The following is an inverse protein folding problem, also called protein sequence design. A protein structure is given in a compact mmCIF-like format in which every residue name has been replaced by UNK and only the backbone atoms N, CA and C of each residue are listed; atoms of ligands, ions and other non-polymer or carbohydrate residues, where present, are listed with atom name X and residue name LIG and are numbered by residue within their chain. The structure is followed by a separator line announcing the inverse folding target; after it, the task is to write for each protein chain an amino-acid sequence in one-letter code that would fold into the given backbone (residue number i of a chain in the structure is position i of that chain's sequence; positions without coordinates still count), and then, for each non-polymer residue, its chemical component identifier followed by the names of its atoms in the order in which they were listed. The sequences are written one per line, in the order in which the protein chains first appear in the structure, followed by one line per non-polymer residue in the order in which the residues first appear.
data_IF_559628686075
#
_entry.id   IF_559628686075
#
_cell.length_a   1.000
_cell.length_b   1.000
_cell.length_c   1.000
_cell.angle_alpha   90.00
_cell.angle_beta   90.00
_cell.angle_gamma   90.00
#
_symmetry.space_group_name_H-M   'P 1'
#
loop_
_entity.id
_entity.type
_entity.pdbx_description
1 polymer ?
#
# COMPACT_ATOMS: atom_id res chain seq x y z
N UNK A 1 -6.51 -47.52 10.91
CA UNK A 1 -5.95 -46.77 12.61
C UNK A 1 -5.12 -45.68 12.40
N UNK A 2 -4.39 -45.16 12.46
CA UNK A 2 -4.86 -43.84 12.92
C UNK A 2 -4.33 -42.71 12.74
N UNK A 3 -3.99 -41.39 12.49
CA UNK A 3 -4.61 -40.36 13.28
C UNK A 3 -5.04 -39.19 12.15
N UNK A 4 -5.94 -37.99 11.82
CA UNK A 4 -6.05 -36.84 11.95
C UNK A 4 -5.02 -36.23 12.00
N UNK A 5 -3.81 -35.36 11.19
CA UNK A 5 -3.01 -34.05 11.88
C UNK A 5 -4.45 -32.83 11.33
N UNK A 6 -5.05 -32.21 12.05
CA UNK A 6 -5.56 -31.15 12.38
C UNK A 6 -5.34 -29.86 11.35
N UNK A 7 -6.28 -29.54 10.58
CA UNK A 7 -5.94 -27.80 10.29
C UNK A 7 -6.23 -26.86 11.13
N UNK A 8 -5.28 -26.10 11.87
CA UNK A 8 -5.03 -25.21 12.84
C UNK A 8 -5.38 -23.79 11.89
N UNK A 9 -6.78 -23.49 11.47
CA UNK A 9 -6.65 -22.10 10.95
C UNK A 9 -7.21 -21.38 12.16
N UNK A 10 -5.86 -20.48 12.51
CA UNK A 10 -5.89 -19.62 13.25
C UNK A 10 -6.37 -18.13 12.55
N UNK A 11 -7.83 -18.12 12.41
CA UNK A 11 -8.11 -16.89 12.54
C UNK A 11 -7.48 -15.80 13.37
N UNK A 12 -7.17 -14.89 12.44
CA UNK A 12 -6.31 -13.93 13.29
C UNK A 12 -6.90 -12.75 12.55
N UNK A 13 -8.07 -11.84 12.57
CA UNK A 13 -8.38 -10.74 12.06
C UNK A 13 -7.81 -9.73 13.22
N UNK A 14 -7.34 -8.93 13.03
CA UNK A 14 -6.97 -7.68 14.28
C UNK A 14 -8.20 -6.51 14.37
N UNK A 15 -9.31 -7.42 14.81
CA UNK A 15 -10.19 -6.34 15.50
C UNK A 15 -9.51 -5.43 16.26
N UNK A 16 -10.17 -3.81 15.69
CA UNK A 16 -9.56 -2.86 17.07
C UNK A 16 -9.46 -3.00 18.52
N UNK A 17 -8.37 -3.53 19.13
CA UNK A 17 -8.60 -3.96 20.63
C UNK A 17 -7.83 -2.04 21.77
N UNK A 18 -8.27 -1.77 22.65
CA UNK A 18 -8.28 -0.97 23.36
C UNK A 18 -6.96 -0.25 23.71
N UNK A 19 -6.53 0.80 23.86
CA UNK A 19 -5.24 1.36 24.62
C UNK A 19 -4.07 0.50 25.36
N UNK A 20 -4.98 -0.81 25.86
CA UNK A 20 -3.75 -1.35 27.23
C UNK A 20 -3.33 -2.69 26.80
N UNK A 21 -4.34 -3.64 25.87
CA UNK A 21 -3.69 -4.92 25.85
C UNK A 21 -3.71 -5.69 24.66
N UNK A 22 -2.19 -5.37 24.72
CA UNK A 22 -1.44 -5.53 23.45
C UNK A 22 -1.44 -7.35 23.43
N UNK A 23 -1.57 -8.15 22.29
CA UNK A 23 -1.46 -9.36 22.68
C UNK A 23 0.00 -9.88 22.88
N UNK A 24 0.22 -11.25 23.00
CA UNK A 24 1.72 -11.54 23.71
C UNK A 24 2.73 -11.33 22.81
N UNK A 25 2.35 -11.63 21.40
CA UNK A 25 2.74 -11.47 20.21
C UNK A 25 3.16 -10.09 19.37
N UNK A 26 2.51 -9.19 20.04
CA UNK A 26 2.71 -7.74 19.81
C UNK A 26 3.97 -7.29 19.43
N UNK A 27 4.26 -6.91 18.62
CA UNK A 27 5.55 -6.77 18.15
C UNK A 27 6.24 -5.12 18.13
N UNK A 28 6.71 -4.25 19.09
CA UNK A 28 7.16 -2.73 19.20
C UNK A 28 6.71 -2.38 17.62
N UNK A 29 6.15 -1.39 17.31
CA UNK A 29 5.90 -0.45 16.11
C UNK A 29 7.68 -0.65 15.56
N UNK A 30 8.18 0.69 16.22
CA UNK A 30 9.87 1.01 15.61
C UNK A 30 10.86 -0.41 15.47
N UNK A 31 10.47 -1.89 16.11
CA UNK A 31 10.49 -2.63 15.70
C UNK A 31 10.44 -3.63 13.99
N UNK A 32 9.70 -3.39 14.17
CA UNK A 32 8.63 -3.78 12.89
C UNK A 32 8.66 -2.98 11.65
N UNK A 33 9.21 -1.11 12.29
CA UNK A 33 9.75 -0.78 11.05
C UNK A 33 11.48 -0.62 10.57
N UNK A 34 12.03 -1.18 11.72
CA UNK A 34 13.14 -1.26 11.50
C UNK A 34 13.83 -3.02 10.42
N UNK A 35 12.60 -3.46 10.84
CA UNK A 35 12.60 -5.07 10.09
C UNK A 35 12.49 -4.67 8.34
N UNK A 36 11.01 -3.57 8.33
CA UNK A 36 10.68 -2.81 6.89
C UNK A 36 12.12 -2.78 6.51
N UNK A 37 12.18 -1.63 6.84
CA UNK A 37 13.55 -0.91 6.07
C UNK A 37 14.70 -1.58 5.51
N UNK A 38 14.74 -2.75 6.45
CA UNK A 38 16.02 -3.60 5.99
C UNK A 38 15.49 -4.21 4.96
N UNK A 39 14.91 -5.16 5.01
CA UNK A 39 13.98 -6.10 4.05
C UNK A 39 13.63 -4.89 2.73
N UNK A 40 13.43 -3.74 2.69
CA UNK A 40 12.76 -2.98 1.06
C UNK A 40 14.25 -2.35 0.50
N UNK A 41 15.64 -2.54 1.43
CA UNK A 41 16.84 -2.65 0.62
C UNK A 41 17.33 -3.82 0.15
N UNK A 42 16.52 -4.81 -0.26
CA UNK A 42 16.52 -6.37 -0.48
C UNK A 42 15.65 -6.24 -1.92
N UNK A 43 16.15 -7.03 -2.64
CA UNK A 43 15.38 -7.63 -4.16
C UNK A 43 14.45 -8.44 -3.51
N UNK A 44 12.79 -8.11 -4.22
CA UNK A 44 12.23 -8.88 -3.79
C UNK A 44 11.65 -10.48 -3.55
N UNK A 45 12.95 -10.70 -4.62
CA UNK A 45 12.92 -12.11 -4.35
C UNK A 45 14.24 -12.88 -3.83
N UNK A 46 15.01 -12.02 -3.17
CA UNK A 46 16.21 -12.46 -2.49
C UNK A 46 15.74 -13.38 -1.67
N UNK A 47 16.95 -14.23 -1.02
CA UNK A 47 16.45 -15.70 -0.29
C UNK A 47 17.05 -14.90 1.38
N UNK A 48 17.99 -14.41 0.92
CA UNK A 48 18.30 -12.98 2.34
C UNK A 48 16.79 -12.58 3.24
N UNK A 49 15.80 -12.57 2.45
CA UNK A 49 14.53 -12.13 3.15
C UNK A 49 14.38 -13.16 4.31
N UNK A 50 14.32 -14.15 3.70
CA UNK A 50 13.29 -15.46 4.57
C UNK A 50 14.26 -15.82 6.20
N UNK A 51 15.64 -15.53 5.60
CA UNK A 51 16.59 -15.77 6.50
C UNK A 51 16.77 -14.29 7.86
N UNK A 52 16.82 -13.36 7.15
CA UNK A 52 16.22 -12.18 8.16
C UNK A 52 14.77 -12.27 9.19
N UNK A 53 14.06 -12.55 8.25
CA UNK A 53 12.67 -13.18 9.04
C UNK A 53 12.73 -14.23 10.48
N UNK A 54 13.28 -15.29 10.02
CA UNK A 54 13.64 -16.46 10.23
C UNK A 54 13.97 -16.25 11.52
N UNK A 55 15.37 -15.10 11.22
CA UNK A 55 16.47 -14.88 12.24
C UNK A 55 15.60 -13.98 13.18
N UNK A 56 14.71 -12.95 13.29
CA UNK A 56 13.93 -12.02 13.79
C UNK A 56 12.42 -13.03 14.60
N UNK A 57 12.14 -14.55 13.81
CA UNK A 57 11.25 -15.27 14.42
C UNK A 57 11.96 -15.73 15.52
N UNK A 58 12.88 -16.65 15.65
CA UNK A 58 13.92 -16.91 16.81
C UNK A 58 13.96 -15.98 17.60
N UNK A 59 14.49 -14.94 17.71
CA UNK A 59 14.85 -13.57 18.53
C UNK A 59 13.77 -13.61 19.60
N UNK A 60 12.37 -13.54 19.19
CA UNK A 60 10.89 -13.22 19.45
C UNK A 60 10.35 -14.41 20.15
N UNK A 61 10.72 -16.01 19.72
CA UNK A 61 10.00 -17.02 19.78
C UNK A 61 8.88 -17.54 19.14
N UNK A 62 8.94 -16.93 18.24
CA UNK A 62 7.49 -16.37 17.63
C UNK A 62 7.92 -17.25 16.43
N UNK A 63 6.44 -17.70 15.38
CA UNK A 63 6.56 -17.87 14.28
C UNK A 63 6.69 -17.20 13.13
N UNK A 64 7.45 -17.41 11.89
CA UNK A 64 7.70 -16.93 10.74
C UNK A 64 6.43 -16.23 10.67
N UNK A 65 5.17 -16.97 9.82
CA UNK A 65 4.18 -16.73 9.99
C UNK A 65 3.46 -15.27 10.73
N UNK A 66 3.51 -15.33 12.27
CA UNK A 66 3.40 -14.41 13.01
C UNK A 66 4.37 -13.21 12.02
N UNK A 67 5.57 -12.74 12.41
CA UNK A 67 5.91 -11.85 11.85
C UNK A 67 5.85 -11.29 10.18
N UNK A 68 4.97 -12.51 9.55
CA UNK A 68 4.79 -11.93 8.14
C UNK A 68 3.39 -11.23 8.47
N UNK A 69 2.42 -11.57 8.91
CA UNK A 69 1.42 -11.16 8.78
C UNK A 69 1.92 -10.05 10.11
N UNK A 70 2.32 -9.53 10.77
CA UNK A 70 2.48 -8.44 11.25
C UNK A 70 2.98 -7.44 10.47
N UNK A 71 3.84 -7.86 9.56
CA UNK A 71 4.33 -6.61 8.48
C UNK A 71 3.03 -6.44 7.69
N UNK A 72 2.35 -7.34 7.11
CA UNK A 72 1.41 -6.85 6.39
C UNK A 72 0.35 -5.85 6.82
N UNK A 73 -0.21 -6.60 8.52
CA UNK A 73 -0.85 -5.37 9.08
C UNK A 73 -0.12 -4.24 9.45
N UNK A 74 1.23 -3.71 9.33
CA UNK A 74 1.46 -3.02 9.47
C UNK A 74 1.88 -1.69 7.82
N UNK A 75 0.90 -1.16 7.70
CA UNK A 75 0.22 -1.05 6.29
C UNK A 75 1.08 0.34 6.29
N UNK A 76 2.05 0.78 5.43
CA UNK A 76 2.56 1.89 5.37
C UNK A 76 1.47 2.94 4.89
N UNK A 77 1.57 4.20 5.08
CA UNK A 77 0.61 4.98 4.65
C UNK A 77 0.57 5.13 3.13
N UNK A 78 -0.58 4.71 2.37
CA UNK A 78 -0.74 4.21 0.62
C UNK A 78 -0.02 5.87 0.73
N UNK A 79 0.78 5.87 -0.78
CA UNK A 79 0.97 7.19 -1.46
C UNK A 79 -1.03 7.60 -1.51
N UNK A 80 -1.52 8.73 -1.45
CA UNK A 80 -2.26 9.78 -1.34
C UNK A 80 -2.81 9.34 -3.06
N UNK A 81 -1.75 9.49 -3.63
CA UNK A 81 -1.98 9.30 -4.98
C UNK A 81 -1.02 8.10 -5.75
N UNK A 82 -1.61 7.75 -7.00
CA UNK A 82 -1.56 6.75 -7.70
C UNK A 82 0.16 7.41 -8.26
N UNK A 83 1.51 6.55 -8.83
CA UNK A 83 2.23 6.79 -9.28
C UNK A 83 2.31 7.42 -10.32
N UNK A 84 1.22 7.80 -11.14
CA UNK A 84 1.18 8.57 -12.14
C UNK A 84 0.20 9.99 -12.10
N UNK A 85 0.81 10.39 -10.81
CA UNK A 85 -0.36 11.70 -10.50
C UNK A 85 0.10 12.85 -11.00
N UNK A 86 -0.94 13.48 -11.78
CA UNK A 86 -0.60 14.50 -12.95
C UNK A 86 0.17 14.47 -13.76
N UNK A 87 0.56 12.92 -14.47
CA UNK A 87 1.18 12.97 -15.57
C UNK A 87 0.12 12.05 -16.67
N UNK A 88 -0.18 12.61 -17.70
CA UNK A 88 -1.24 11.95 -18.93
C UNK A 88 -0.70 10.01 -19.07
N UNK A 89 -1.71 9.40 -19.14
CA UNK A 89 -0.96 8.11 -19.27
C UNK A 89 -1.16 7.86 -20.76
N UNK A 90 -1.78 8.55 -21.92
CA UNK A 90 -1.70 8.05 -23.47
C UNK A 90 -1.58 9.21 -23.94
N UNK A 91 -1.12 10.27 -23.90
CA UNK A 91 -0.74 11.61 -24.56
C UNK A 91 0.70 12.07 -23.78
N UNK A 92 1.22 13.04 -24.75
CA UNK A 92 2.04 13.67 -23.95
C UNK A 92 2.16 14.67 -23.59
N UNK A 93 2.66 15.37 -22.38
CA UNK A 93 1.42 17.10 -21.57
C UNK A 93 1.94 17.67 -22.20
N UNK A 94 2.54 17.75 -23.20
CA UNK A 94 2.09 19.02 -24.32
C UNK A 94 1.19 18.86 -25.25
N UNK A 95 1.26 18.37 -25.80
CA UNK A 95 -0.03 17.68 -26.54
C UNK A 95 -1.63 17.92 -25.57
N UNK A 96 -1.45 17.36 -24.48
CA UNK A 96 -2.76 17.46 -23.67
C UNK A 96 -3.04 19.13 -23.39
N UNK A 97 -1.88 19.97 -22.85
CA UNK A 97 -1.83 21.46 -22.80
C UNK A 97 -2.55 21.51 -23.97
N UNK A 98 -2.06 21.78 -25.46
CA UNK A 98 -2.42 22.24 -26.66
C UNK A 98 -3.63 21.97 -26.61
N UNK A 99 -4.17 20.67 -26.73
CA UNK A 99 -5.67 20.34 -26.88
C UNK A 99 -6.43 20.82 -25.99
N UNK A 100 -6.38 21.41 -24.58
CA UNK A 100 -6.81 21.89 -23.18
C UNK A 100 -6.93 23.35 -23.46
N UNK A 101 -5.71 24.27 -24.18
CA UNK A 101 -6.23 25.45 -24.61
C UNK A 101 -7.38 25.68 -25.63
N UNK A 102 -6.68 24.97 -26.84
CA UNK A 102 -7.98 25.00 -28.29
C UNK A 102 -9.41 24.60 -27.55
N UNK A 103 -9.38 23.46 -26.54
CA UNK A 103 -11.06 23.32 -26.27
C UNK A 103 -11.37 24.61 -25.51
N UNK A 104 -10.42 25.18 -24.46
CA UNK A 104 -10.93 26.68 -23.71
C UNK A 104 -11.04 27.78 -24.96
N UNK A 105 -10.31 27.94 -25.76
CA UNK A 105 -10.59 28.91 -27.18
C UNK A 105 -11.73 28.68 -27.53
N UNK A 106 -12.42 27.48 -27.93
CA UNK A 106 -13.85 26.99 -28.30
C UNK A 106 -14.44 27.73 -27.63
N UNK A 107 -14.54 26.84 -26.30
CA UNK A 107 -15.66 27.94 -25.16
C UNK A 107 -15.57 29.03 -24.78
N UNK A 108 -14.76 29.86 -25.03
CA UNK A 108 -14.49 31.47 -24.77
C UNK A 108 -15.61 32.17 -25.94
N UNK A 109 -15.34 30.96 -27.07
CA UNK A 109 -16.12 31.91 -28.53
C UNK A 109 -17.47 31.39 -28.60
N UNK A 110 -17.95 30.29 -28.42
CA UNK A 110 -19.13 30.00 -28.11
C UNK A 110 -20.34 30.10 -26.71
N UNK A 111 -19.62 30.22 -26.10
CA UNK A 111 -20.12 30.46 -24.72
C UNK A 111 -20.06 31.17 -24.25
N UNK A 112 -21.20 32.25 -23.50
CA UNK A 112 -21.48 33.22 -22.93
C UNK A 112 -20.49 33.06 -21.52
N UNK A 113 -20.52 34.07 -20.93
CA UNK A 113 -19.97 34.47 -19.24
C UNK A 113 -21.20 33.71 -18.70
N UNK A 114 -22.51 33.32 -18.71
CA UNK A 114 -23.21 32.51 -17.80
C UNK A 114 -23.38 30.83 -18.19
N UNK A 115 -21.85 30.60 -18.87
CA UNK A 115 -21.79 28.93 -19.40
C UNK A 115 -22.69 28.53 -20.35
N UNK A 116 -23.78 29.43 -21.00
CA UNK A 116 -24.71 29.19 -21.91
C UNK A 116 -24.35 28.82 -23.34
N UNK A 117 -24.43 27.99 -24.38
CA UNK A 117 -23.57 28.15 -25.94
C UNK A 117 -25.00 29.45 -26.18
N UNK A 118 -24.04 29.96 -27.11
CA UNK A 118 -24.83 31.32 -27.92
C UNK A 118 -25.46 30.36 -28.84
N UNK A 119 -26.41 30.38 -29.00
CA UNK A 119 -27.42 29.87 -30.12
C UNK A 119 -27.63 31.09 -31.17
N UNK A 120 -26.56 31.36 -32.15
CA UNK A 120 -27.03 32.27 -33.02
C UNK A 120 -28.33 32.13 -33.52
#
# INVERSE_FOLDING_TARGET
MTSASSGIGHASGYRALARNEQPTWAFPVDWLLQLRQRLDRLPPKSPERAIQIAAVAGLYGVSATNVYRALQAFKKPHAAHRANYGKPRMLLQAELKRYCALIAELKLRTTNKAGRHRIT
#
